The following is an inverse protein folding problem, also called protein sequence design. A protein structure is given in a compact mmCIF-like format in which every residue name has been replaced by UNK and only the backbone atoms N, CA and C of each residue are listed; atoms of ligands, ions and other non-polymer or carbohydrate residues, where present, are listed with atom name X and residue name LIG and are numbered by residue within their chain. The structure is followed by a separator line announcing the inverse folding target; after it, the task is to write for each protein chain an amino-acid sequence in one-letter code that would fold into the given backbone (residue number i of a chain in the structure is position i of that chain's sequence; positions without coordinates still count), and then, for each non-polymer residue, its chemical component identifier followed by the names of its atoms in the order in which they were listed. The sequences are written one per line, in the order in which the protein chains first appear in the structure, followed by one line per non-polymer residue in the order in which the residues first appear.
data_IF_891657692670
#
_entry.id   IF_891657692670
#
_cell.length_a   1.000
_cell.length_b   1.000
_cell.length_c   1.000
_cell.angle_alpha   90.00
_cell.angle_beta   90.00
_cell.angle_gamma   90.00
#
_symmetry.space_group_name_H-M   'P 1'
#
loop_
_entity.id
_entity.type
_entity.pdbx_description
1 polymer ?
#
# COMPACT_ATOMS: atom_id res chain seq x y z
N UNK A 1 -11.84 -1.52 -13.27
CA UNK A 1 -10.74 -0.17 -13.10
C UNK A 1 -10.77 1.15 -12.30
N UNK A 2 -11.22 1.80 -12.55
CA UNK A 2 -11.70 3.34 -11.48
C UNK A 2 -11.64 3.26 -10.17
N UNK A 3 -12.12 2.12 -9.81
CA UNK A 3 -12.64 2.04 -8.51
C UNK A 3 -10.65 1.31 -7.48
N UNK A 4 -10.21 0.40 -8.12
CA UNK A 4 -9.10 0.18 -6.87
C UNK A 4 -7.78 1.37 -7.32
N UNK A 5 -7.74 1.98 -8.47
CA UNK A 5 -7.03 3.00 -8.31
C UNK A 5 -7.02 3.72 -7.71
N UNK A 6 -8.56 4.63 -7.30
CA UNK A 6 -8.89 5.12 -6.57
C UNK A 6 -8.94 4.92 -5.08
N UNK A 7 -9.41 3.95 -5.12
CA UNK A 7 -8.94 3.27 -3.50
C UNK A 7 -7.27 3.49 -3.01
N UNK A 8 -6.30 3.31 -4.25
CA UNK A 8 -4.99 3.62 -3.98
C UNK A 8 -4.94 4.52 -3.70
N UNK A 9 -5.12 5.57 -4.30
CA UNK A 9 -5.11 7.06 -4.22
C UNK A 9 -5.60 7.90 -3.06
N UNK A 10 -6.90 7.23 -2.77
CA UNK A 10 -7.94 7.83 -1.46
C UNK A 10 -7.56 7.29 -0.12
N UNK A 11 -6.66 6.32 -0.12
CA UNK A 11 -5.54 5.64 1.02
C UNK A 11 -4.28 6.51 1.22
N UNK A 12 -3.75 6.86 0.05
CA UNK A 12 -2.94 8.02 0.45
C UNK A 12 -2.68 9.13 1.03
N UNK A 13 -4.08 9.41 0.46
CA UNK A 13 -4.67 10.95 0.82
C UNK A 13 -5.36 11.07 2.13
N UNK A 14 -5.83 10.17 2.35
CA UNK A 14 -5.75 10.00 4.14
C UNK A 14 -5.13 9.77 4.94
N UNK A 15 -3.82 8.85 4.61
CA UNK A 15 -2.42 8.46 5.11
C UNK A 15 -1.78 10.00 5.56
N UNK A 16 -2.09 11.08 4.50
CA UNK A 16 -1.29 12.20 4.49
C UNK A 16 -2.24 13.20 5.16
N UNK A 17 -3.64 13.19 4.94
CA UNK A 17 -4.54 13.93 6.44
C UNK A 17 -4.20 13.58 7.54
N UNK A 18 -4.08 12.72 8.28
CA UNK A 18 -3.60 12.37 9.04
C UNK A 18 -2.96 12.79 10.06
N UNK A 19 -2.21 13.42 10.83
CA UNK A 19 -1.28 14.20 11.52
C UNK A 19 -0.32 12.98 12.26
N UNK A 20 -1.07 11.75 12.60
CA UNK A 20 -0.56 10.49 13.53
C UNK A 20 0.15 9.55 12.26
N UNK A 21 -0.29 9.36 11.29
CA UNK A 21 0.15 8.84 9.89
C UNK A 21 1.23 9.86 9.55
N UNK A 22 1.31 11.02 9.41
CA UNK A 22 2.10 11.75 8.78
C UNK A 22 3.77 12.00 9.61
N UNK A 23 3.32 12.05 11.02
CA UNK A 23 4.33 11.48 12.10
C UNK A 23 5.10 10.15 11.75
N UNK A 24 4.41 8.71 11.57
CA UNK A 24 4.61 8.09 11.65
C UNK A 24 5.77 7.53 10.30
N UNK A 25 5.54 8.45 9.48
CA UNK A 25 6.93 8.95 8.32
C UNK A 25 7.86 9.23 8.22
N UNK A 26 8.19 9.96 9.32
CA UNK A 26 9.18 10.95 10.00
C UNK A 26 10.14 10.38 9.93
N UNK A 27 12.02 9.94 9.30
CA UNK A 27 12.94 9.43 10.26
C UNK A 27 12.88 9.30 11.38
N UNK A 28 12.90 10.21 12.17
CA UNK A 28 13.35 10.36 13.65
C UNK A 28 12.52 9.79 14.55
N UNK A 29 10.87 9.75 14.43
CA UNK A 29 9.49 9.48 14.97
C UNK A 29 9.94 7.72 14.37
N UNK A 30 9.91 7.76 13.52
CA UNK A 30 10.50 5.85 13.32
C UNK A 30 11.82 5.54 14.23
N UNK A 31 12.17 6.08 14.11
CA UNK A 31 13.93 5.72 14.46
C UNK A 31 13.58 5.48 16.27
N UNK A 32 12.81 6.32 16.32
CA UNK A 32 12.29 6.31 18.60
C UNK A 32 11.53 5.19 18.56
N UNK A 33 10.26 4.62 17.69
CA UNK A 33 9.45 4.17 17.71
C UNK A 33 9.95 2.97 17.70
N UNK A 34 11.20 2.57 16.92
CA UNK A 34 11.63 1.03 16.61
C UNK A 34 12.45 0.52 17.89
N UNK A 35 13.06 2.06 18.38
CA UNK A 35 13.94 1.80 19.61
C UNK A 35 13.19 1.54 20.70
N UNK A 36 11.84 1.75 20.93
CA UNK A 36 11.09 2.32 22.08
C UNK A 36 9.82 0.25 21.78
N UNK A 37 9.81 -0.03 21.14
CA UNK A 37 9.05 -1.27 20.83
C UNK A 37 10.31 -2.70 20.78
N UNK A 38 9.51 -3.85 21.60
CA UNK A 38 10.25 -4.89 20.73
C UNK A 38 10.10 -5.67 19.62
N UNK A 39 10.57 -6.07 19.50
CA UNK A 39 11.13 -6.44 18.25
C UNK A 39 9.78 -7.58 17.48
N UNK A 40 8.81 -8.53 18.48
CA UNK A 40 8.28 -9.06 18.62
C UNK A 40 6.90 -8.64 18.15
N UNK A 41 6.94 -7.41 18.99
CA UNK A 41 5.46 -6.40 18.42
C UNK A 41 5.72 -5.68 17.37
N UNK A 42 7.23 -5.54 16.49
CA UNK A 42 6.64 -5.11 15.52
C UNK A 42 6.29 -6.36 14.33
N UNK A 43 6.73 -7.26 14.67
CA UNK A 43 6.64 -8.36 14.03
C UNK A 43 5.12 -8.67 13.92
N UNK A 44 4.21 -8.86 14.94
CA UNK A 44 2.96 -8.54 15.24
C UNK A 44 2.07 -7.46 13.94
N UNK A 45 2.73 -6.25 14.41
CA UNK A 45 2.13 -5.01 14.14
C UNK A 45 2.20 -5.69 12.32
N UNK A 46 2.88 -6.11 11.74
CA UNK A 46 4.12 -6.28 10.19
C UNK A 46 2.18 -6.98 9.70
N UNK A 47 2.46 -8.78 10.45
CA UNK A 47 1.55 -10.09 10.23
C UNK A 47 0.45 -9.62 10.61
N UNK A 48 -0.07 -8.81 11.59
CA UNK A 48 -1.92 -7.77 11.04
C UNK A 48 -2.06 -7.34 10.47
N UNK A 49 -0.98 -6.24 9.55
CA UNK A 49 -1.06 -5.30 9.11
C UNK A 49 -1.56 -5.97 7.30
N UNK A 50 -0.50 -6.97 7.25
CA UNK A 50 -0.24 -7.56 5.87
C UNK A 50 -1.41 -8.41 5.90
N UNK A 51 -1.90 -9.35 7.36
CA UNK A 51 -3.03 -10.44 7.46
C UNK A 51 -4.06 -9.86 7.08
N UNK A 52 -4.49 -8.40 6.77
CA UNK A 52 -5.76 -7.69 6.70
C UNK A 52 -5.84 -7.39 4.92
N UNK A 53 -4.49 -7.16 4.57
CA UNK A 53 -5.07 -6.92 3.00
C UNK A 53 -4.83 -8.23 2.58
N UNK A 54 -4.34 -9.39 2.91
CA UNK A 54 -4.42 -10.25 2.39
C UNK A 54 -6.42 -10.92 2.00
N UNK A 55 -6.75 -10.68 2.97
CA UNK A 55 -7.89 -11.09 2.97
C UNK A 55 -9.07 -10.05 2.37
N UNK A 56 -8.09 -8.81 2.04
CA UNK A 56 -9.30 -8.11 1.26
C UNK A 56 -8.96 -9.01 -0.55
N UNK A 57 -7.98 -9.06 -0.60
CA UNK A 57 -7.30 -9.94 -2.20
C UNK A 57 -8.09 -10.57 -2.50
N UNK A 58 -7.84 -11.90 -1.19
CA UNK A 58 -8.84 -13.20 -1.38
C UNK A 58 -10.78 -13.12 -1.67
N UNK A 59 -11.02 -12.04 -1.08
CA UNK A 59 -12.39 -11.56 -0.70
C UNK A 59 -12.80 -10.94 -2.65
N UNK A 60 -12.01 -10.00 -3.16
CA UNK A 60 -12.09 -9.76 -4.36
C UNK A 60 -11.86 -10.41 -5.58
N UNK A 61 -10.79 -11.58 -5.03
CA UNK A 61 -10.32 -12.58 -6.30
C UNK A 61 -11.58 -13.50 -6.28
N UNK A 62 -12.35 -13.97 -5.09
CA UNK A 62 -13.46 -14.57 -5.23
C UNK A 62 -14.80 -13.96 -5.53
N UNK A 63 -14.61 -12.79 -5.98
CA UNK A 63 -15.45 -12.45 -6.75
C UNK A 63 -15.54 -11.95 -7.89
N UNK A 64 -13.92 -12.31 -8.53
CA UNK A 64 -13.99 -11.80 -9.96
C UNK A 64 -13.24 -10.63 -10.44
N UNK A 65 -12.83 -10.34 -9.56
CA UNK A 65 -12.82 -8.91 -9.40
C UNK A 65 -11.13 -8.36 -9.63
N UNK A 66 -10.46 -9.31 -9.35
CA UNK A 66 -8.65 -9.14 -9.50
C UNK A 66 -8.34 -10.72 -10.06
N UNK A 67 -7.54 -10.88 -10.54
CA UNK A 67 -6.59 -11.44 -11.63
C UNK A 67 -6.22 -12.69 -10.44
N UNK A 68 -6.39 -14.11 -10.81
CA UNK A 68 -5.95 -15.31 -9.88
C UNK A 68 -4.15 -14.92 -9.74
N UNK A 69 -3.86 -15.24 -8.17
CA UNK A 69 -2.18 -15.49 -8.48
C UNK A 69 -2.22 -15.45 -6.65
N UNK A 70 -1.29 -15.40 -5.80
CA UNK A 70 -0.58 -15.40 -4.92
C UNK A 70 -1.27 -14.07 -4.23
N UNK A 71 -2.11 -14.57 -2.92
CA UNK A 71 -2.91 -13.42 -2.22
C UNK A 71 -1.89 -12.12 -1.45
N UNK A 72 -0.93 -12.79 -0.99
CA UNK A 72 0.55 -12.46 -0.34
C UNK A 72 1.20 -11.26 -1.46
N UNK A 73 1.41 -12.04 -2.60
CA UNK A 73 2.73 -11.37 -3.34
C UNK A 73 1.79 -10.04 -3.58
N UNK A 74 0.10 -10.01 -4.06
CA UNK A 74 -0.83 -9.10 -4.29
C UNK A 74 -1.09 -7.69 -3.51
N UNK A 75 -1.23 -8.53 -1.74
CA UNK A 75 -1.18 -7.50 -0.68
C UNK A 75 0.11 -7.02 -0.63
N UNK A 76 1.09 -7.67 -0.44
CA UNK A 76 2.42 -6.69 -0.18
C UNK A 76 2.80 -5.50 -1.52
N UNK A 77 2.39 -5.68 -2.85
CA UNK A 77 1.87 -4.63 -4.19
C UNK A 77 1.44 -4.09 -3.77
N UNK A 78 0.45 -4.25 -3.11
CA UNK A 78 -0.69 -2.95 -2.84
C UNK A 78 -0.51 -2.24 -1.81
N UNK A 79 -0.06 -2.45 -0.78
CA UNK A 79 0.91 -1.90 0.28
C UNK A 79 2.45 -1.27 0.33
N UNK A 80 2.75 -1.62 -1.20
CA UNK A 80 4.09 -1.06 -1.42
C UNK A 80 3.96 0.48 -1.95
N UNK A 81 2.72 0.27 -2.45
CA UNK A 81 2.69 2.44 -2.89
C UNK A 81 2.99 2.88 -1.35
N UNK A 82 2.82 3.07 -0.17
CA UNK A 82 3.27 3.47 0.84
C UNK A 82 4.77 4.14 1.01
N UNK A 83 5.12 3.35 0.64
CA UNK A 83 7.08 2.85 0.52
C UNK A 83 7.30 4.21 -1.05
N UNK A 84 6.51 4.51 -1.54
CA UNK A 84 7.00 5.69 -2.20
C UNK A 84 6.85 6.85 -1.78
N UNK A 85 5.56 7.28 -0.69
CA UNK A 85 5.73 8.14 0.11
C UNK A 85 6.69 8.09 1.57
N UNK A 86 7.23 7.42 1.92
CA UNK A 86 8.63 7.15 2.54
C UNK A 86 9.56 7.88 2.07
N UNK A 87 9.74 7.53 0.37
CA UNK A 87 10.73 7.80 -0.21
C UNK A 87 10.52 9.37 -0.82
N UNK A 88 9.82 10.38 -0.11
CA UNK A 88 9.03 11.42 -1.49
C UNK A 88 10.84 12.37 -1.39
N UNK A 89 11.44 12.20 -0.55
CA UNK A 89 12.40 13.60 -0.48
C UNK A 89 13.33 12.60 -1.64
N UNK A 90 13.89 11.53 -1.67
CA UNK A 90 14.18 10.79 -3.07
C UNK A 90 13.85 11.32 -4.12
N UNK A 91 12.08 10.49 -4.57
CA UNK A 91 11.72 11.11 -5.47
C UNK A 91 11.36 12.83 -6.29
N UNK A 92 11.08 13.27 -5.52
CA UNK A 92 11.33 14.77 -5.00
C UNK A 92 9.66 15.13 -4.97
N UNK A 93 9.55 16.26 -4.24
CA UNK A 93 8.08 16.97 -3.75
C UNK A 93 7.35 17.21 -4.68
N UNK A 94 7.86 17.91 -6.17
CA UNK A 94 7.39 17.95 -7.85
C UNK A 94 7.14 16.99 -8.63
N UNK A 95 7.38 16.10 -8.16
CA UNK A 95 7.26 14.58 -8.98
C UNK A 95 6.28 13.43 -7.99
N UNK A 96 6.65 13.22 -6.74
CA UNK A 96 5.74 12.21 -6.01
C UNK A 96 4.41 11.95 -6.08
N UNK A 97 3.98 13.03 -6.85
CA UNK A 97 1.69 12.70 -7.57
C UNK A 97 1.87 12.59 -8.21
N UNK A 98 2.92 12.53 -8.80
CA UNK A 98 2.67 12.14 -10.21
C UNK A 98 3.03 10.48 -10.60
N UNK A 99 4.25 10.03 -9.80
CA UNK A 99 4.90 9.03 -9.66
C UNK A 99 3.65 8.20 -8.95
N UNK A 100 3.22 8.33 -7.43
CA UNK A 100 1.98 7.96 -7.12
C UNK A 100 0.71 7.83 -7.88
N UNK A 101 0.74 8.60 -8.69
CA UNK A 101 -0.99 8.16 -9.55
C UNK A 101 -0.05 7.22 -11.00
N UNK A 102 0.54 7.28 -10.88
CA UNK A 102 1.40 6.22 -12.25
C UNK A 102 1.65 4.50 -11.33
N UNK A 103 2.21 4.64 -10.46
CA UNK A 103 1.98 3.24 -9.73
C UNK A 103 0.28 2.66 -9.24
N UNK A 104 -0.51 3.63 -8.95
CA UNK A 104 -1.55 3.25 -8.86
C UNK A 104 -2.46 2.96 -9.80
N UNK A 105 -2.55 3.14 -11.11
CA UNK A 105 -3.11 3.38 -12.46
C UNK A 105 -2.00 1.63 -12.72
N UNK A 106 -0.87 1.35 -13.15
CA UNK A 106 -0.22 0.17 -13.07
C UNK A 106 -0.49 -0.86 -12.64
N UNK A 107 -0.94 -0.58 -11.01
CA UNK A 107 -0.56 -1.87 -10.52
C UNK A 107 -2.14 -2.16 -10.02
N UNK A 108 -3.05 -1.25 -10.16
CA UNK A 108 -5.07 -1.26 -10.34
C UNK A 108 -4.94 -1.82 -11.72
N UNK A 109 -4.30 -1.53 -13.06
CA UNK A 109 -4.66 -1.61 -14.45
C UNK A 109 -4.63 -3.85 -13.96
N UNK A 110 -2.85 -3.67 -13.95
CA UNK A 110 -2.77 -4.92 -13.89
C UNK A 110 -3.38 -6.25 -13.20
N UNK A 111 -3.79 -5.81 -11.95
CA UNK A 111 -4.34 -6.42 -11.28
C UNK A 111 -5.60 -6.63 -11.24
N UNK A 112 -6.58 -5.99 -11.73
CA UNK A 112 -8.07 -5.71 -12.31
C UNK A 112 -8.14 -6.61 -13.84
N UNK A 113 -6.72 -6.31 -14.56
CA UNK A 113 -7.25 -7.38 -16.01
C UNK A 113 -7.95 -8.92 -16.33
N UNK A 114 -8.83 -8.95 -15.68
CA UNK A 114 -9.38 -10.70 -15.71
C UNK A 114 -9.82 -11.06 -17.18
N UNK A 115 -9.55 -9.73 -18.17
CA UNK A 115 -10.06 -10.23 -19.32
C UNK A 115 -8.51 -10.94 -20.15
N UNK A 116 -7.90 -10.72 -19.60
CA UNK A 116 -6.14 -11.05 -20.28
C UNK A 116 -5.63 -12.67 -19.67
N UNK A 117 -6.09 -13.25 -18.85
CA UNK A 117 -6.02 -14.75 -18.02
C UNK A 117 -6.84 -15.73 -18.97
N UNK A 118 -7.30 -15.82 -19.73
CA UNK A 118 -8.18 -16.67 -20.32
C UNK A 118 -7.27 -17.01 -21.77
#
# INVERSE_FOLDING_TARGET
METLEALMKGALDSFRADPLLRRMTDPEDRALLRRKLPAEDWKALDEASLGAMEAFVRDWQARGLLVEGDPRTMALLLTSHFFLYLHADQIGEDRIDAVIALFARCAAGGLTDVRRAT
#
